data_IF_915822085156
#
_entry.id   IF_915822085156
#
_cell.length_a   1.000
_cell.length_b   1.000
_cell.length_c   1.000
_cell.angle_alpha   90.00
_cell.angle_beta   90.00
_cell.angle_gamma   90.00
#
_symmetry.space_group_name_H-M   'P 1'
#
loop_
_entity.id
_entity.type
_entity.pdbx_description
1 polymer ?
#
# COMPACT_ATOMS: atom_id res chain seq x y z
N UNK A 1 -13.75 -20.15 16.46
CA UNK A 1 -14.47 -19.20 15.07
C UNK A 1 -14.35 -20.13 14.14
N UNK A 2 -15.62 -20.08 13.13
CA UNK A 2 -16.09 -21.67 12.17
C UNK A 2 -15.28 -20.64 10.83
N UNK A 3 -14.40 -21.30 9.85
CA UNK A 3 -14.35 -20.41 8.84
C UNK A 3 -15.24 -20.93 8.11
N UNK A 4 -15.50 -19.82 7.02
CA UNK A 4 -16.96 -20.30 6.32
C UNK A 4 -16.39 -20.60 4.76
N UNK A 5 -16.30 -21.64 4.73
CA UNK A 5 -15.37 -22.66 3.32
C UNK A 5 -16.77 -21.63 2.44
N UNK A 6 -16.08 -20.70 1.53
CA UNK A 6 -16.41 -20.62 0.19
C UNK A 6 -16.36 -21.35 -0.97
N UNK A 7 -17.30 -22.64 -1.03
CA UNK A 7 -17.29 -23.06 -1.99
C UNK A 7 -17.44 -22.41 -3.77
N UNK A 8 -16.25 -22.38 -4.06
CA UNK A 8 -16.14 -21.66 -5.49
C UNK A 8 -16.17 -22.30 -6.55
N UNK A 9 -17.54 -22.59 -6.94
CA UNK A 9 -17.84 -23.60 -8.72
C UNK A 9 -16.93 -22.89 -9.69
N UNK A 10 -15.76 -23.74 -9.85
CA UNK A 10 -14.76 -23.47 -11.18
C UNK A 10 -15.15 -23.25 -12.78
N UNK A 11 -16.23 -22.29 -13.06
CA UNK A 11 -16.11 -22.45 -14.50
C UNK A 11 -15.29 -21.83 -14.87
N UNK A 12 -14.27 -22.10 -15.68
CA UNK A 12 -13.24 -21.29 -16.40
C UNK A 12 -13.50 -20.25 -17.07
N UNK A 13 -13.49 -19.12 -16.91
CA UNK A 13 -13.88 -18.10 -17.62
C UNK A 13 -13.03 -16.92 -16.87
N UNK A 14 -12.19 -16.18 -16.73
CA UNK A 14 -11.35 -15.07 -16.83
C UNK A 14 -10.99 -15.66 -14.42
N UNK A 15 -9.93 -15.25 -14.08
CA UNK A 15 -9.50 -15.71 -12.40
C UNK A 15 -10.04 -14.04 -11.98
N UNK A 16 -11.17 -14.79 -11.19
CA UNK A 16 -11.70 -13.53 -10.45
C UNK A 16 -10.90 -13.00 -9.57
N UNK A 17 -9.99 -13.87 -9.24
CA UNK A 17 -8.91 -13.35 -8.26
C UNK A 17 -8.27 -12.77 -8.34
N UNK A 18 -7.56 -12.62 -10.14
CA UNK A 18 -6.38 -11.34 -10.41
C UNK A 18 -7.18 -10.05 -10.52
N UNK A 19 -8.71 -9.84 -10.64
CA UNK A 19 -9.67 -8.66 -10.62
C UNK A 19 -9.56 -8.40 -9.33
N UNK A 20 -9.74 -9.35 -8.24
CA UNK A 20 -10.07 -9.30 -6.33
C UNK A 20 -8.55 -8.64 -6.31
N UNK A 21 -7.15 -8.99 -6.46
CA UNK A 21 -6.13 -8.65 -5.93
C UNK A 21 -5.89 -7.56 -6.51
N UNK A 22 -6.04 -6.89 -8.24
CA UNK A 22 -6.11 -5.32 -8.49
C UNK A 22 -7.09 -4.51 -7.59
N UNK A 23 -8.46 -4.84 -7.40
CA UNK A 23 -8.69 -4.01 -6.46
C UNK A 23 -8.32 -3.57 -4.90
N UNK A 24 -7.67 -4.88 -4.50
CA UNK A 24 -7.18 -4.50 -3.23
C UNK A 24 -6.24 -4.22 -3.22
N UNK A 25 -5.16 -4.09 -4.59
CA UNK A 25 -3.85 -3.52 -4.67
C UNK A 25 -4.38 -1.78 -5.07
N UNK A 26 -5.60 -1.29 -5.55
CA UNK A 26 -5.79 0.21 -5.83
C UNK A 26 -6.31 0.37 -4.42
N UNK A 27 -7.07 -0.14 -3.29
CA UNK A 27 -7.18 0.14 -1.97
C UNK A 27 -6.11 0.69 -1.47
N UNK A 28 -5.34 0.04 -1.35
CA UNK A 28 -3.96 0.24 -0.82
C UNK A 28 -3.25 1.41 -1.22
N UNK A 29 -3.10 1.94 -2.29
CA UNK A 29 -2.54 2.89 -3.05
C UNK A 29 -3.44 3.70 -2.54
N UNK A 30 -4.85 4.06 -2.57
CA UNK A 30 -5.56 4.73 -1.78
C UNK A 30 -5.23 5.29 -0.58
N UNK A 31 -5.16 4.12 0.29
CA UNK A 31 -4.80 4.32 2.12
C UNK A 31 -3.46 4.91 1.96
N UNK A 32 -2.70 4.70 1.29
CA UNK A 32 -1.14 5.09 0.97
C UNK A 32 -0.78 6.37 0.89
N UNK A 33 -1.80 6.66 -0.26
CA UNK A 33 -2.24 8.01 -0.19
C UNK A 33 -2.56 9.37 0.44
N UNK A 34 -4.28 8.64 1.57
CA UNK A 34 -3.80 9.03 2.27
C UNK A 34 -3.15 9.49 3.63
N UNK A 35 -2.76 8.42 3.99
CA UNK A 35 -1.65 8.41 5.32
C UNK A 35 0.01 9.52 4.89
N UNK A 36 0.08 8.85 3.31
CA UNK A 36 1.18 10.34 3.10
C UNK A 36 0.75 12.13 3.55
N UNK A 37 -0.38 12.20 3.61
CA UNK A 37 -1.26 13.73 3.81
C UNK A 37 -1.09 13.29 5.50
N UNK A 38 -1.60 12.71 5.99
CA UNK A 38 -1.46 12.73 7.23
C UNK A 38 0.10 13.24 7.97
N UNK A 39 0.66 12.24 7.46
CA UNK A 39 1.97 12.32 7.56
C UNK A 39 3.31 13.81 7.12
N UNK A 40 2.93 14.03 6.43
CA UNK A 40 2.89 15.72 5.82
C UNK A 40 2.35 16.65 7.22
N UNK A 41 0.85 16.32 7.29
CA UNK A 41 0.36 17.51 8.08
C UNK A 41 1.30 17.27 9.61
N UNK A 42 1.18 16.17 9.98
CA UNK A 42 2.58 15.60 11.55
C UNK A 42 3.91 16.40 11.08
N UNK A 43 4.49 16.00 10.24
CA UNK A 43 5.41 16.95 9.88
C UNK A 43 5.38 18.63 10.15
N UNK A 44 4.13 19.36 9.55
CA UNK A 44 4.27 20.78 9.71
C UNK A 44 3.70 20.84 11.11
N UNK A 45 2.77 20.71 11.55
CA UNK A 45 2.44 20.49 12.98
C UNK A 45 3.71 20.47 14.31
N UNK A 46 4.61 19.75 14.23
CA UNK A 46 5.72 18.84 14.73
C UNK A 46 6.40 20.35 14.39
N UNK A 47 6.71 20.74 13.36
CA UNK A 47 7.67 21.70 12.87
C UNK A 47 7.22 23.19 13.39
N UNK A 48 5.37 23.31 13.62
CA UNK A 48 5.24 24.63 14.43
C UNK A 48 5.63 24.55 15.70
N UNK A 49 5.56 23.53 16.62
CA UNK A 49 5.30 23.65 17.63
C UNK A 49 6.56 23.68 18.60
N UNK A 50 7.65 23.17 17.45
CA UNK A 50 9.00 23.22 17.77
C UNK A 50 9.68 24.94 17.66
N UNK A 51 8.86 25.70 16.92
CA UNK A 51 8.96 26.66 16.29
C UNK A 51 9.95 27.08 17.70
N UNK A 52 11.68 27.86 17.37
CA UNK A 52 11.66 28.49 18.90
C UNK A 52 11.27 29.98 18.98
N UNK A 53 10.57 30.02 20.42
CA UNK A 53 10.13 31.60 20.23
C UNK A 53 11.38 32.69 20.11
N UNK A 54 11.09 33.49 19.04
CA UNK A 54 11.61 34.71 18.85
C UNK A 54 12.14 35.98 19.46
N UNK A 55 13.44 35.39 20.09
CA UNK A 55 14.11 36.16 20.90
C UNK A 55 15.09 37.65 20.83
N UNK A 56 15.19 37.41 19.39
CA UNK A 56 15.82 38.73 18.64
C UNK A 56 15.35 38.50 17.32
N UNK A 57 14.60 39.77 17.46
CA UNK A 57 14.53 40.28 15.61
C UNK A 57 15.76 40.86 14.73
N UNK A 58 15.85 40.93 13.79
CA UNK A 58 16.19 41.89 13.11
C UNK A 58 16.34 43.45 13.46
N UNK A 59 17.20 44.36 13.17
CA UNK A 59 16.80 45.74 13.63
C UNK A 59 15.85 46.14 12.53
N UNK A 60 15.57 45.85 11.55
CA UNK A 60 14.34 46.08 10.46
C UNK A 60 13.22 45.89 11.23
N UNK A 61 13.20 44.36 12.25
CA UNK A 61 11.55 44.13 12.49
C UNK A 61 11.58 44.86 13.91
N UNK A 62 12.48 45.20 14.62
CA UNK A 62 12.12 46.01 15.93
C UNK A 62 12.15 47.20 15.97
N UNK A 63 12.56 47.50 14.49
CA UNK A 63 11.86 49.14 13.81
C UNK A 63 10.43 49.38 13.60
N UNK A 64 10.02 48.01 13.16
CA UNK A 64 8.71 47.89 12.77
C UNK A 64 7.69 47.53 14.05
N UNK A 65 8.30 46.75 14.82
CA UNK A 65 7.47 46.69 16.40
C UNK A 65 7.20 47.54 17.10
N UNK A 66 8.21 48.74 17.04
CA UNK A 66 8.60 50.22 17.77
C UNK A 66 7.78 51.05 17.17
N UNK A 67 8.10 51.04 15.72
CA UNK A 67 6.83 52.05 15.23
C UNK A 67 5.51 51.85 15.09
N UNK A 68 4.47 51.01 15.71
CA UNK A 68 3.78 50.19 15.55
C UNK A 68 2.89 49.52 17.12
N UNK A 69 3.65 50.11 17.95
CA UNK A 69 3.50 49.74 19.55
C UNK A 69 2.13 49.56 20.12
N UNK A 70 1.53 48.51 20.20
CA UNK A 70 0.51 48.21 20.44
C UNK A 70 0.18 47.66 21.87
N UNK A 71 -0.63 47.66 22.69
CA UNK A 71 -0.54 46.63 24.01
C UNK A 71 -0.70 45.36 23.38
N UNK A 72 -1.75 44.82 22.19
CA UNK A 72 -1.62 43.63 21.47
C UNK A 72 -0.45 43.27 21.11
N UNK A 73 0.54 44.12 20.25
CA UNK A 73 1.69 43.48 19.57
C UNK A 73 2.92 43.67 20.68
N UNK A 74 2.75 44.08 22.04
CA UNK A 74 3.55 43.87 23.10
C UNK A 74 3.69 42.65 23.53
N UNK A 75 2.27 42.08 23.59
CA UNK A 75 1.72 40.77 24.36
C UNK A 75 2.22 40.18 23.32
N UNK A 76 1.79 40.00 22.21
CA UNK A 76 2.40 39.11 21.32
C UNK A 76 4.03 38.59 21.22
N UNK A 77 4.88 40.20 21.42
CA UNK A 77 6.07 39.63 21.16
C UNK A 77 6.53 39.14 22.35
N UNK A 78 5.80 39.21 23.24
CA UNK A 78 6.31 38.30 25.03
C UNK A 78 6.39 37.76 25.17
N UNK A 79 5.20 37.24 24.55
CA UNK A 79 4.78 35.43 23.80
C UNK A 79 5.93 35.22 22.78
N UNK A 80 6.84 35.68 22.56
CA UNK A 80 8.11 35.15 21.71
C UNK A 80 6.94 35.09 20.08
N UNK A 81 6.36 35.90 19.67
CA UNK A 81 5.71 36.08 18.62
C UNK A 81 4.83 34.54 18.12
N UNK A 82 4.54 33.72 19.50
CA UNK A 82 3.87 32.77 18.90
C UNK A 82 2.34 32.68 19.51
N UNK A 83 1.51 32.09 18.86
CA UNK A 83 -0.23 32.55 19.11
C UNK A 83 -0.92 31.29 19.97
N UNK A 84 -1.09 31.66 21.35
CA UNK A 84 -1.67 29.89 21.98
C UNK A 84 -2.88 29.73 21.66
N UNK A 85 -3.26 30.15 20.42
CA UNK A 85 -4.85 29.55 19.62
C UNK A 85 -4.26 28.69 18.66
N UNK A 86 -3.48 29.16 18.06
CA UNK A 86 -2.93 28.18 17.03
C UNK A 86 -1.51 26.80 17.57
N UNK A 87 -1.14 27.13 18.88
CA UNK A 87 -1.06 25.98 19.66
C UNK A 87 -1.78 24.85 19.76
N UNK A 88 -3.34 25.49 20.21
CA UNK A 88 -3.98 24.40 20.65
C UNK A 88 -4.74 23.83 19.24
N UNK A 89 -5.05 24.30 17.78
CA UNK A 89 -5.08 23.94 17.06
C UNK A 89 -3.97 22.90 16.35
N UNK A 90 -2.44 23.44 16.43
CA UNK A 90 -2.13 22.26 15.91
C UNK A 90 -1.59 21.09 17.12
N UNK A 91 -1.71 21.23 18.12
CA UNK A 91 -2.17 20.01 18.95
C UNK A 91 -3.25 19.31 18.14
N UNK A 92 -4.33 19.99 18.34
CA UNK A 92 -5.50 19.37 17.78
C UNK A 92 -5.31 18.54 16.33
N UNK A 93 -4.73 18.86 15.54
CA UNK A 93 -4.09 18.42 14.02
C UNK A 93 -3.60 17.31 14.61
N UNK A 94 -2.64 17.16 15.17
CA UNK A 94 -1.52 16.51 15.36
C UNK A 94 -2.21 15.05 16.22
N UNK A 95 -2.85 15.29 16.93
CA UNK A 95 -3.98 13.68 17.91
C UNK A 95 -5.01 12.99 16.57
N UNK A 96 -5.51 13.96 15.35
CA UNK A 96 -6.18 13.78 14.35
C UNK A 96 -5.69 13.13 13.33
N UNK A 97 -4.67 13.55 12.91
CA UNK A 97 -3.89 13.05 11.80
C UNK A 97 -3.17 11.58 12.37
N UNK A 98 -2.75 11.36 13.50
CA UNK A 98 -2.14 10.45 14.67
C UNK A 98 -3.36 9.05 14.52
N UNK A 99 -4.41 9.28 14.79
CA UNK A 99 -5.79 8.49 14.77
C UNK A 99 -5.96 8.08 13.23
N UNK A 100 -5.76 9.03 12.31
CA UNK A 100 -5.98 8.66 11.20
C UNK A 100 -5.09 7.82 10.85
N UNK A 101 -3.62 7.90 10.95
CA UNK A 101 -2.57 6.77 10.34
C UNK A 101 -3.34 5.42 11.24
N UNK A 102 -3.53 5.41 12.94
CA UNK A 102 -3.78 4.02 13.73
C UNK A 102 -5.01 3.14 12.37
N UNK A 103 -5.59 4.43 12.59
CA UNK A 103 -6.86 4.05 11.23
C UNK A 103 -6.37 3.17 10.15
N UNK A 104 -5.49 3.85 9.27
CA UNK A 104 -4.80 3.42 8.19
C UNK A 104 -4.28 1.60 8.42
N UNK A 105 -3.23 1.97 9.33
CA UNK A 105 -2.53 0.49 10.06
C UNK A 105 -3.60 -0.44 9.93
N UNK A 106 -4.83 -0.37 10.70
CA UNK A 106 -6.10 -1.45 10.97
C UNK A 106 -6.80 -1.45 9.28
N UNK A 107 -6.57 -0.87 8.55
CA UNK A 107 -7.06 -0.59 7.28
C UNK A 107 -5.96 -1.59 6.29
N UNK A 108 -5.14 -0.89 6.07
CA UNK A 108 -3.85 -1.96 5.47
C UNK A 108 -3.60 -3.02 5.49
N UNK A 109 -3.36 -3.18 7.13
CA UNK A 109 -3.35 -4.68 7.56
C UNK A 109 -4.73 -5.77 7.40
N UNK A 110 -5.55 -5.28 7.53
CA UNK A 110 -6.62 -5.91 6.69
C UNK A 110 -6.79 -6.28 5.15
N UNK A 111 -6.77 -5.07 4.65
CA UNK A 111 -6.29 -6.11 3.24
C UNK A 111 -5.32 -6.50 2.93
N UNK A 112 -4.24 -6.63 3.59
CA UNK A 112 -2.81 -7.47 3.71
C UNK A 112 -3.33 -9.42 3.41
N UNK A 113 -3.95 -8.99 4.80
CA UNK A 113 -5.00 -10.34 5.13
C UNK A 113 -5.94 -10.86 4.16
N UNK A 114 -6.63 -10.28 3.84
CA UNK A 114 -7.24 -10.20 2.49
C UNK A 114 -6.60 -11.02 1.24
N UNK A 115 -5.59 -9.99 0.84
CA UNK A 115 -4.27 -10.65 -0.43
C UNK A 115 -4.01 -11.69 0.35
N UNK A 116 -3.18 -11.97 1.77
CA UNK A 116 -3.10 -13.66 1.47
C UNK A 116 -3.58 -14.57 1.40
N UNK A 117 -4.78 -14.77 2.04
CA UNK A 117 -6.00 -15.43 1.88
C UNK A 117 -6.10 -15.80 0.50
N UNK A 118 -6.39 -14.91 -0.60
CA UNK A 118 -5.83 -14.93 -1.83
C UNK A 118 -4.78 -15.90 -2.38
N UNK A 119 -4.20 -15.51 -2.49
CA UNK A 119 -2.81 -15.96 -2.15
C UNK A 119 -2.97 -17.43 -1.97
N UNK A 120 -2.99 -17.74 -0.99
CA UNK A 120 -3.30 -19.25 -0.02
C UNK A 120 -4.57 -20.15 -0.96
N UNK A 121 -5.21 -19.25 -1.45
CA UNK A 121 -6.39 -20.22 -2.31
C UNK A 121 -5.99 -20.31 -3.30
N UNK A 122 -5.33 -19.63 -4.13
CA UNK A 122 -4.65 -19.58 -5.50
C UNK A 122 -3.36 -20.91 -5.51
N UNK A 123 -2.78 -21.04 -4.69
CA UNK A 123 -1.75 -22.21 -4.71
C UNK A 123 -2.13 -23.13 -4.31
N UNK A 124 -3.69 -23.06 -3.42
CA UNK A 124 -4.87 -24.21 -3.53
C UNK A 124 -4.63 -25.22 -4.26
N UNK A 125 -4.99 -24.13 -5.24
CA UNK A 125 -5.74 -24.34 -7.09
C UNK A 125 -4.68 -25.23 -7.67
N UNK A 126 -3.43 -24.47 -7.47
CA UNK A 126 -2.41 -25.09 -8.35
C UNK A 126 -1.93 -26.38 -7.77
N UNK A 127 -2.05 -26.61 -7.08
CA UNK A 127 -1.77 -27.94 -6.11
C UNK A 127 -2.55 -29.07 -6.91
N UNK A 128 -3.82 -28.88 -6.52
CA UNK A 128 -4.92 -29.61 -7.21
C UNK A 128 -4.55 -29.99 -8.50
N UNK A 129 -4.35 -29.11 -8.92
CA UNK A 129 -4.07 -28.84 -10.60
C UNK A 129 -2.97 -30.09 -10.99
N UNK A 130 -2.15 -30.05 -10.67
CA UNK A 130 -0.58 -30.59 -10.86
C UNK A 130 -0.98 -32.26 -10.43
N UNK A 131 -1.91 -32.35 -9.17
CA UNK A 131 -1.90 -33.65 -8.84
C UNK A 131 -2.99 -34.43 -9.58
N UNK A 132 -3.73 -33.70 -10.22
CA UNK A 132 -4.53 -34.10 -11.18
C UNK A 132 -3.76 -34.65 -12.13
N UNK A 133 -3.39 -33.89 -12.91
CA UNK A 133 -2.43 -33.72 -13.98
C UNK A 133 -1.41 -35.17 -13.68
N UNK A 134 -0.67 -35.17 -12.94
CA UNK A 134 -0.02 -36.33 -12.55
C UNK A 134 -0.50 -37.90 -12.36
N UNK A 135 -1.85 -37.53 -11.96
CA UNK A 135 -2.36 -39.17 -11.37
C UNK A 135 -3.04 -39.47 -12.92
N UNK A 136 -3.65 -38.42 -13.82
CA UNK A 136 -4.02 -38.75 -15.79
C UNK A 136 -2.42 -38.89 -16.57
N UNK A 137 -1.77 -38.47 -16.01
CA UNK A 137 -0.04 -39.20 -16.66
C UNK A 137 -0.09 -40.93 -15.77
N UNK A 138 -0.06 -41.06 -14.60
CA UNK A 138 0.08 -42.00 -13.92
C UNK A 138 0.06 -43.56 -14.33
N UNK A 139 -2.02 -43.37 -15.10
CA UNK A 139 -2.73 -43.89 -15.65
C UNK A 139 -2.27 -44.45 -16.93
N UNK A 140 -1.51 -43.52 -17.50
CA UNK A 140 -0.75 -44.04 -19.42
C UNK A 140 0.11 -45.20 -19.21
N UNK A 141 0.71 -45.98 -18.52
CA UNK A 141 1.49 -46.96 -18.04
C UNK A 141 1.11 -48.39 -18.03
N UNK A 142 -0.14 -48.30 -18.69
CA UNK A 142 -0.68 -50.15 -18.89
C UNK A 142 -0.87 -50.02 -20.45
N UNK A 143 -0.63 -50.80 -21.33
CA UNK A 143 -0.35 -50.84 -22.96
C UNK A 143 -2.21 -51.57 -23.24
N UNK A 144 -2.55 -50.06 -24.00
CA UNK A 144 -3.36 -50.05 -24.93
C UNK A 144 -3.02 -49.48 -26.07
N UNK A 145 -2.57 -50.25 -26.82
CA UNK A 145 -2.59 -49.32 -28.38
C UNK A 145 -3.73 -49.28 -29.12
N UNK A 146 -4.51 -47.89 -29.16
CA UNK A 146 -5.62 -47.55 -29.56
C UNK A 146 -4.99 -46.80 -31.41
N UNK A 147 -5.64 -47.18 -32.19
CA UNK A 147 -5.03 -46.90 -34.04
C UNK A 147 -6.10 -45.90 -33.72
N UNK A 148 -5.06 -45.04 -33.97
CA UNK A 148 -4.98 -43.31 -34.49
C UNK A 148 -6.57 -43.59 -35.16
N UNK A 149 -7.14 -42.39 -34.59
CA UNK A 149 -8.31 -40.85 -35.70
C UNK A 149 -7.95 -40.30 -35.41
N UNK A 150 -8.14 -39.44 -36.76
CA UNK A 150 -7.51 -38.07 -37.02
C UNK A 150 -8.41 -36.87 -36.41
N UNK A 151 -8.49 -36.90 -35.56
CA UNK A 151 -9.04 -36.05 -34.67
C UNK A 151 -8.50 -35.12 -34.37
N UNK A 152 -7.04 -35.40 -33.45
CA UNK A 152 -6.40 -34.89 -32.14
C UNK A 152 -5.22 -33.75 -32.99
N UNK A 153 -5.42 -33.73 -34.02
CA UNK A 153 -4.48 -32.64 -35.43
C UNK A 153 -5.20 -31.57 -35.49
N UNK A 154 -6.23 -31.53 -34.63
CA UNK A 154 -6.88 -29.53 -35.06
C UNK A 154 -7.11 -28.96 -34.11
N UNK A 155 -6.59 -29.85 -32.98
CA UNK A 155 -6.66 -28.99 -31.38
C UNK A 155 -5.43 -28.31 -31.58
N UNK A 156 -4.44 -28.75 -32.06
CA UNK A 156 -2.92 -28.57 -31.72
C UNK A 156 -2.83 -26.89 -32.58
N UNK A 157 -3.60 -26.47 -33.44
CA UNK A 157 -3.05 -24.64 -34.34
C UNK A 157 -3.86 -23.80 -33.95
N UNK A 158 -4.69 -24.54 -33.14
CA UNK A 158 -5.85 -22.74 -32.10
C UNK A 158 -4.82 -22.36 -31.24
N UNK A 159 -3.80 -22.62 -30.88
CA UNK A 159 -2.77 -22.48 -29.64
C UNK A 159 -2.12 -20.88 -30.26
N UNK A 160 -2.08 -20.16 -30.79
CA UNK A 160 -1.86 -19.16 -30.93
C UNK A 160 -2.08 -17.95 -30.43
N UNK A 161 -2.89 -17.72 -29.53
CA UNK A 161 -2.90 -16.78 -28.62
C UNK A 161 -2.68 -16.99 -27.07
N UNK A 162 -1.21 -16.79 -26.70
CA UNK A 162 -1.19 -17.04 -25.61
C UNK A 162 -1.66 -16.15 -24.00
N UNK A 163 -2.40 -17.10 -23.50
CA UNK A 163 -3.59 -16.60 -22.68
C UNK A 163 -2.33 -17.00 -21.51
N UNK A 164 -1.83 -16.12 -20.95
CA UNK A 164 -1.06 -15.97 -19.62
C UNK A 164 -1.25 -17.54 -18.83
N UNK A 165 0.31 -18.37 -18.86
CA UNK A 165 -0.77 -19.32 -17.85
C UNK A 165 -0.60 -19.39 -16.68
N UNK A 166 -1.46 -19.94 -15.97
CA UNK A 166 -2.53 -19.48 -14.36
C UNK A 166 -1.14 -19.44 -13.65
N UNK A 167 -0.08 -20.70 -13.50
CA UNK A 167 1.25 -20.13 -13.39
C UNK A 167 1.45 -18.94 -13.27
N UNK A 168 1.76 -18.04 -14.66
CA UNK A 168 2.74 -17.09 -14.76
C UNK A 168 2.02 -15.57 -14.13
N UNK A 169 0.53 -15.93 -14.02
CA UNK A 169 -0.44 -14.96 -12.82
C UNK A 169 -0.12 -15.21 -11.55
N UNK A 170 -0.21 -16.53 -11.06
CA UNK A 170 0.08 -16.86 -9.79
C UNK A 170 1.49 -16.40 -9.19
N UNK A 171 2.80 -16.32 -10.02
CA UNK A 171 3.55 -15.97 -9.54
C UNK A 171 3.74 -14.76 -9.63
N UNK A 172 3.34 -13.97 -10.83
CA UNK A 172 3.36 -12.31 -10.34
C UNK A 172 2.48 -12.02 -9.14
N UNK A 173 1.52 -12.57 -8.87
CA UNK A 173 0.52 -12.07 -7.94
C UNK A 173 1.15 -11.88 -6.04
N UNK A 174 1.94 -13.23 -6.34
CA UNK A 174 3.25 -13.26 -4.76
C UNK A 174 3.92 -12.53 -5.11
N UNK A 175 4.90 -12.48 -5.85
CA UNK A 175 5.85 -11.03 -6.35
C UNK A 175 5.10 -9.50 -5.92
N UNK A 176 3.62 -9.31 -6.48
CA UNK A 176 3.37 -8.00 -5.85
C UNK A 176 2.73 -7.74 -4.13
N UNK A 177 1.81 -8.96 -4.06
CA UNK A 177 1.89 -9.16 -2.09
C UNK A 177 3.39 -9.11 -1.40
N UNK A 178 4.34 -9.54 -1.84
CA UNK A 178 5.65 -9.72 -1.10
C UNK A 178 6.29 -7.95 -1.06
N UNK A 179 5.82 -7.45 -2.46
CA UNK A 179 6.32 -5.71 -2.33
C UNK A 179 5.58 -4.95 -1.88
N UNK A 180 3.79 -5.06 -1.57
CA UNK A 180 2.81 -4.63 -0.75
C UNK A 180 3.09 -4.36 0.66
N UNK A 181 3.51 -5.75 0.90
CA UNK A 181 3.91 -6.28 2.43
C UNK A 181 5.29 -6.00 2.97
N UNK A 182 5.90 -5.61 2.18
CA UNK A 182 7.45 -4.27 2.33
C UNK A 182 6.94 -3.13 2.48
N UNK A 183 6.36 -2.89 1.58
CA UNK A 183 6.00 -1.34 1.95
C UNK A 183 4.88 -1.00 3.39
N UNK A 184 4.10 -2.01 3.69
CA UNK A 184 3.40 -1.57 4.38
C UNK A 184 4.10 -1.88 5.93
N UNK A 185 5.25 -2.54 5.90
CA UNK A 185 6.05 -2.54 6.99
C UNK A 185 7.00 -1.88 7.19
N UNK A 186 7.77 -0.90 6.21
CA UNK A 186 8.09 0.04 6.28
C UNK A 186 7.22 1.29 6.70
N UNK A 187 6.00 1.58 6.28
CA UNK A 187 5.34 2.31 6.79
C UNK A 187 4.42 2.42 8.60
N UNK A 188 4.57 0.84 8.88
CA UNK A 188 4.31 0.69 9.86
C UNK A 188 5.27 0.93 10.79
N UNK A 189 7.09 0.89 10.66
CA UNK A 189 7.84 1.79 11.69
C UNK A 189 7.59 2.75 11.40
N UNK A 190 7.86 3.65 10.34
CA UNK A 190 7.72 5.12 10.19
C UNK A 190 6.72 5.95 10.92
N UNK A 191 5.25 4.90 11.44
CA UNK A 191 3.88 5.51 12.10
C UNK A 191 5.11 5.13 13.63
N UNK A 192 5.21 4.22 13.72
CA UNK A 192 6.36 3.39 15.22
C UNK A 192 6.84 4.98 15.82
N UNK A 193 7.73 5.19 14.68
CA UNK A 193 8.78 6.18 15.17
C UNK A 193 8.23 7.49 15.43
N UNK A 194 7.29 7.80 15.12
CA UNK A 194 6.70 9.34 15.11
C UNK A 194 6.82 9.97 16.32
N UNK A 195 7.47 10.93 16.49
CA UNK A 195 7.75 11.77 18.05
C UNK A 195 7.77 13.02 17.97
N UNK A 196 6.74 13.37 19.30
CA UNK A 196 6.94 15.02 19.16
C UNK A 196 8.34 15.60 19.22
N UNK A 197 9.04 14.46 19.41
CA UNK A 197 11.05 15.55 19.38
C UNK A 197 11.69 14.95 18.33
N UNK A 198 11.18 13.86 17.51
CA UNK A 198 11.43 14.25 16.27
C UNK A 198 12.19 14.97 15.09
N UNK A 199 13.28 15.54 14.91
CA UNK A 199 13.61 16.71 14.35
C UNK A 199 12.93 16.77 12.98
N UNK A 200 13.02 18.21 12.33
CA UNK A 200 12.64 18.40 11.27
C UNK A 200 13.02 17.27 10.05
N UNK A 201 14.51 17.26 10.10
CA UNK A 201 14.99 16.28 9.37
C UNK A 201 14.75 15.01 8.89
N UNK A 202 14.94 14.59 10.30
CA UNK A 202 14.13 13.09 10.70
C UNK A 202 12.31 13.15 9.95
N UNK A 203 11.44 13.98 10.44
CA UNK A 203 10.29 13.83 9.44
C UNK A 203 10.36 14.04 8.35
N UNK A 204 11.07 14.86 7.94
CA UNK A 204 11.34 14.86 5.97
C UNK A 204 11.62 13.73 5.50
N UNK A 205 12.60 12.78 6.18
CA UNK A 205 12.82 11.93 6.06
C UNK A 205 11.92 10.44 6.08
N UNK A 206 11.42 10.46 6.92
CA UNK A 206 10.04 9.70 6.92
C UNK A 206 8.97 10.25 5.43
N UNK A 207 8.75 11.33 5.62
CA UNK A 207 7.80 11.34 4.53
C UNK A 207 8.56 11.41 2.83
N UNK A 208 9.61 11.30 2.80
CA UNK A 208 10.75 11.13 1.44
C UNK A 208 10.46 9.51 1.27
N UNK A 209 10.42 8.81 2.25
CA UNK A 209 10.60 7.50 2.43
C UNK A 209 9.43 6.79 2.24
N UNK A 210 8.17 7.43 2.71
CA UNK A 210 6.69 7.09 2.55
C UNK A 210 6.37 7.43 0.97
N UNK A 211 6.72 8.46 0.35
CA UNK A 211 6.68 8.80 -1.04
C UNK A 211 7.36 8.41 -2.23
N UNK A 212 8.51 7.89 -1.59
CA UNK A 212 9.15 7.00 -2.84
C UNK A 212 8.93 5.30 -2.71
N UNK A 213 8.21 4.60 -2.08
CA UNK A 213 7.51 3.44 -1.62
C UNK A 213 9.48 2.19 -2.33
N UNK A 214 10.11 2.38 -1.64
CA UNK A 214 11.31 1.92 -2.52
C UNK A 214 11.30 0.11 -2.53
N UNK A 215 10.19 -0.42 -1.98
CA UNK A 215 9.74 -1.78 -2.01
C UNK A 215 8.96 -1.95 -3.11
N UNK A 216 8.47 -1.12 -3.78
CA UNK A 216 7.77 -1.39 -5.25
C UNK A 216 8.08 -1.25 -6.10
N UNK A 217 8.25 -2.24 -6.81
CA UNK A 217 8.74 -2.05 -8.81
C UNK A 217 7.62 -1.67 -9.75
N UNK A 218 7.86 -0.59 -9.84
CA UNK A 218 6.52 -0.18 -11.17
C UNK A 218 6.84 -0.86 -12.43
N UNK A 219 7.49 -1.32 -12.83
CA UNK A 219 7.78 -2.24 -14.43
C UNK A 219 6.89 -3.64 -13.73
N UNK A 220 7.24 -3.97 -12.38
CA UNK A 220 6.19 -5.71 -12.24
C UNK A 220 4.54 -5.12 -11.99
N UNK A 221 4.42 -4.04 -11.56
CA UNK A 221 2.89 -3.72 -11.39
C UNK A 221 2.58 -3.33 -12.93
N UNK A 222 3.57 -2.60 -13.97
CA UNK A 222 2.83 -2.36 -15.15
C UNK A 222 2.74 -3.50 -15.91
N UNK A 223 3.71 -4.87 -15.61
CA UNK A 223 3.63 -6.05 -16.92
C UNK A 223 1.95 -6.64 -15.62
N UNK A 224 1.82 -6.56 -14.11
CA UNK A 224 0.69 -6.58 -13.64
C UNK A 224 -0.59 -6.24 -14.43
N UNK A 225 -0.82 -4.86 -14.85
CA UNK A 225 -1.64 -4.29 -15.36
C UNK A 225 -1.90 -4.40 -16.27
N UNK A 226 -1.04 -5.39 -17.44
CA UNK A 226 -1.56 -5.78 -18.68
C UNK A 226 -1.67 -6.86 -18.66
N UNK A 227 -1.99 -7.89 -17.65
CA UNK A 227 -2.19 -8.97 -17.08
C UNK A 227 -3.89 -9.27 -17.35
N UNK A 228 -4.08 -7.80 -16.91
CA UNK A 228 -5.98 -7.67 -16.89
C UNK A 228 -6.41 -7.25 -18.26
N UNK A 229 -7.66 -8.40 -18.78
CA UNK A 229 -7.61 -8.60 -19.55
C UNK A 229 -9.04 -7.19 -19.72
N UNK A 230 -8.99 -6.00 -20.33
CA UNK A 230 -9.38 -5.02 -21.37
C UNK A 230 -10.69 -5.78 -21.26
N UNK A 231 -11.49 -4.75 -20.59
CA UNK A 231 -13.31 -4.94 -20.64
C UNK A 231 -13.77 -4.06 -21.67
#
# INVERSE_FOLDING_TARGET
>A
MKRKKCHWNWRIRHPPFYQSLCCGITKFEELVSLGSKFLVEIREAVELLQRPAVHKTSEVADGIIKANETKRMKAYVQAGCINAHDGVQNISKLRDCQRGLQDYLAEAKGLLNELDCFIDDIVGVLQTSNEIASHVLGYSGDGLVLQGTSFEMEVMESRSIQKPEVTDCASIMGIIYSMVKQDYMMQEKIICSLSLKSSSAELQSYCLMWSLRPFIDDDIMHQAWKLIPQL
#
